data_IF_956652554579
#
_entry.id   IF_956652554579
#
_cell.length_a   1.000
_cell.length_b   1.000
_cell.length_c   1.000
_cell.angle_alpha   90.00
_cell.angle_beta   90.00
_cell.angle_gamma   90.00
#
_symmetry.space_group_name_H-M   'P 1'
#
loop_
_entity.id
_entity.type
_entity.pdbx_description
1 polymer ?
#
# COMPACT_ATOMS: atom_id res chain seq x y z
N UNK A 1 -12.37 12.98 14.53
CA UNK A 1 -11.64 11.29 14.73
C UNK A 1 -11.85 10.66 13.59
N UNK A 2 -12.79 11.12 12.90
CA UNK A 2 -13.61 10.28 11.46
C UNK A 2 -12.44 10.23 10.39
N UNK A 3 -11.83 11.16 10.27
CA UNK A 3 -10.85 11.02 8.97
C UNK A 3 -9.66 10.39 9.08
N UNK A 4 -8.90 10.32 10.04
CA UNK A 4 -7.89 9.24 10.78
C UNK A 4 -8.23 7.78 10.68
N UNK A 5 -9.49 7.37 10.82
CA UNK A 5 -9.60 6.20 10.80
C UNK A 5 -10.56 5.75 9.30
N UNK A 6 -10.48 6.47 8.49
CA UNK A 6 -10.92 6.51 7.24
C UNK A 6 -9.83 6.10 6.12
N UNK A 7 -8.41 6.94 6.71
CA UNK A 7 -7.67 7.02 6.57
C UNK A 7 -6.89 5.23 6.68
N UNK A 8 -6.59 5.05 7.57
CA UNK A 8 -6.26 3.91 8.21
C UNK A 8 -6.90 2.60 7.47
N UNK A 9 -8.20 2.69 7.69
CA UNK A 9 -9.26 1.77 6.90
C UNK A 9 -8.81 1.40 5.35
N UNK A 10 -8.66 2.59 4.68
CA UNK A 10 -8.21 2.79 3.40
C UNK A 10 -6.78 1.96 2.74
N UNK A 11 -5.96 2.36 4.03
CA UNK A 11 -4.60 1.81 4.12
C UNK A 11 -4.51 0.41 3.93
N UNK A 12 -5.57 -0.31 4.76
CA UNK A 12 -5.55 -1.91 5.23
C UNK A 12 -6.25 -2.16 3.74
N UNK A 13 -7.50 -1.45 2.94
CA UNK A 13 -7.93 -2.25 2.15
C UNK A 13 -6.92 -2.13 1.03
N UNK A 14 -6.24 -1.34 0.55
CA UNK A 14 -5.64 -1.05 -0.44
C UNK A 14 -4.24 -2.39 -0.08
N UNK A 15 -3.89 -2.16 1.25
CA UNK A 15 -2.43 -3.23 1.65
C UNK A 15 -3.29 -4.99 1.21
N UNK A 16 -4.48 -5.18 1.47
CA UNK A 16 -5.08 -6.19 1.17
C UNK A 16 -5.07 -6.66 -0.11
N UNK A 17 -5.27 -5.60 -1.11
CA UNK A 17 -5.69 -5.96 -3.08
C UNK A 17 -4.27 -6.20 -3.28
N UNK A 18 -3.12 -5.24 -3.01
CA UNK A 18 -1.98 -5.42 -3.10
C UNK A 18 -1.33 -6.42 -3.25
N UNK A 19 -1.52 -7.24 -1.59
CA UNK A 19 -1.10 -8.40 -1.32
C UNK A 19 -1.91 -9.80 -2.19
N UNK A 20 -2.50 -9.39 -2.14
CA UNK A 20 -3.56 -10.50 -2.97
C UNK A 20 -3.26 -10.38 -4.16
N UNK A 21 -3.06 -9.09 -5.29
CA UNK A 21 -2.49 -9.00 -6.44
C UNK A 21 -0.98 -9.46 -7.01
N UNK A 22 -0.30 -9.48 -5.64
CA UNK A 22 1.12 -9.94 -5.40
C UNK A 22 1.18 -11.65 -5.36
N UNK A 23 0.15 -12.02 -4.65
CA UNK A 23 0.06 -13.49 -4.50
C UNK A 23 -0.28 -13.96 -5.89
N UNK A 24 -1.37 -13.43 -6.37
CA UNK A 24 -1.75 -14.23 -7.36
C UNK A 24 -0.75 -14.06 -8.71
N UNK A 25 -0.48 -12.76 -9.26
CA UNK A 25 0.96 -12.57 -9.90
C UNK A 25 1.99 -13.58 -9.53
N UNK A 26 2.50 -13.77 -8.65
CA UNK A 26 3.66 -14.76 -7.98
C UNK A 26 3.35 -15.88 -8.09
N UNK A 27 2.16 -16.73 -7.67
CA UNK A 27 1.60 -17.60 -8.27
C UNK A 27 1.85 -18.23 -9.96
N UNK A 28 1.26 -16.86 -10.86
CA UNK A 28 1.70 -16.88 -12.20
C UNK A 28 2.75 -17.02 -12.43
N UNK A 29 4.28 -17.11 -11.76
CA UNK A 29 5.21 -17.27 -12.12
C UNK A 29 5.61 -15.65 -13.10
N UNK A 30 4.72 -14.71 -12.88
CA UNK A 30 5.15 -13.67 -13.55
C UNK A 30 5.66 -12.67 -12.99
N UNK A 31 5.81 -12.49 -11.50
CA UNK A 31 6.99 -11.67 -10.22
C UNK A 31 7.08 -12.61 -9.90
N UNK A 32 9.05 -12.68 -9.35
CA UNK A 32 9.60 -13.24 -8.78
C UNK A 32 9.27 -12.76 -7.39
N UNK A 33 10.54 -13.26 -5.80
CA UNK A 33 10.08 -12.46 -4.61
C UNK A 33 10.30 -10.96 -4.26
N UNK A 34 11.30 -10.30 -5.55
CA UNK A 34 11.69 -9.22 -5.40
C UNK A 34 10.29 -8.37 -6.12
N UNK A 35 9.66 -9.17 -7.13
CA UNK A 35 8.31 -8.28 -7.50
C UNK A 35 7.30 -8.48 -6.42
N UNK A 36 7.31 -9.18 -5.93
CA UNK A 36 6.17 -9.47 -4.67
C UNK A 36 6.59 -8.60 -3.67
N UNK A 37 7.85 -7.92 -3.36
CA UNK A 37 8.23 -7.22 -2.31
C UNK A 37 7.79 -6.30 -2.34
N UNK A 38 7.82 -5.69 -3.93
CA UNK A 38 7.69 -4.22 -4.54
C UNK A 38 6.25 -3.87 -4.55
N UNK A 39 5.49 -4.97 -4.98
CA UNK A 39 4.33 -5.04 -4.98
C UNK A 39 3.32 -4.86 -3.65
N UNK A 40 4.12 -5.38 -2.93
CA UNK A 40 3.49 -5.21 -0.91
C UNK A 40 3.94 -4.38 -0.90
N UNK A 41 5.21 -3.56 -0.77
CA UNK A 41 5.93 -2.22 -0.58
C UNK A 41 5.08 -0.94 -1.05
N UNK A 42 4.37 -0.95 -2.13
CA UNK A 42 3.46 0.34 -3.01
C UNK A 42 2.98 0.80 -2.29
N UNK A 43 1.78 0.04 -2.03
CA UNK A 43 0.78 1.41 -0.51
C UNK A 43 1.46 1.65 0.41
N UNK A 44 2.58 1.15 1.20
CA UNK A 44 3.12 1.47 1.83
C UNK A 44 3.95 3.04 1.92
N UNK A 45 4.40 2.72 0.79
CA UNK A 45 5.39 4.12 0.17
C UNK A 45 4.59 4.93 -0.58
N UNK A 46 3.19 4.80 -1.15
CA UNK A 46 2.00 5.82 -1.55
C UNK A 46 1.72 6.31 0.20
N UNK A 47 1.33 5.69 1.06
CA UNK A 47 0.78 6.59 2.04
C UNK A 47 2.01 7.32 2.77
N UNK A 48 3.40 6.94 2.79
CA UNK A 48 4.46 7.85 3.20
C UNK A 48 4.68 8.97 2.67
N UNK A 49 4.34 8.76 1.27
CA UNK A 49 4.39 10.03 0.26
C UNK A 49 3.16 11.02 0.62
N UNK A 50 1.87 10.82 0.76
CA UNK A 50 1.24 11.35 1.15
C UNK A 50 0.93 11.95 3.12
N UNK A 51 1.64 11.19 3.76
CA UNK A 51 1.72 11.95 4.89
C UNK A 51 2.95 12.61 5.15
N UNK A 52 3.90 12.02 4.34
CA UNK A 52 4.90 13.56 3.91
C UNK A 52 4.61 14.72 3.27
N UNK A 53 3.49 15.05 2.43
CA UNK A 53 2.92 15.81 1.84
C UNK A 53 1.79 16.60 3.26
N UNK A 54 1.74 16.36 4.02
CA UNK A 54 1.04 17.45 4.75
C UNK A 54 1.67 18.91 5.15
N UNK A 55 1.51 20.02 4.64
CA UNK A 55 1.88 21.33 4.85
C UNK A 55 2.22 21.83 6.22
N UNK A 56 3.30 22.01 6.91
CA UNK A 56 3.32 22.58 8.01
C UNK A 56 2.07 23.38 7.89
N UNK A 57 1.40 23.09 9.18
CA UNK A 57 0.72 24.29 9.61
C UNK A 57 1.14 25.33 9.71
N UNK A 58 0.68 26.24 8.45
CA UNK A 58 1.32 28.02 9.10
C UNK A 58 -0.03 28.51 10.11
#
# INVERSE_FOLDING_TARGET
MRGLEKFVSLRFVLLLVFIALGATLHEAGKVGFWGMLSIMMLPNIAFALLRGRKPPAS
#
